data_IF_784788894443
#
_entry.id   IF_784788894443
#
_cell.length_a   1.000
_cell.length_b   1.000
_cell.length_c   1.000
_cell.angle_alpha   90.00
_cell.angle_beta   90.00
_cell.angle_gamma   90.00
#
_symmetry.space_group_name_H-M   'P 1'
#
loop_
_entity.id
_entity.type
_entity.pdbx_description
1 polymer ?
#
# COMPACT_ATOMS: atom_id res chain seq x y z
N UNK A 1 12.84 -7.14 -14.26
CA UNK A 1 12.87 -7.38 -12.98
C UNK A 1 11.85 -7.67 -12.17
N UNK A 2 11.79 -8.64 -11.20
CA UNK A 2 10.89 -9.49 -10.82
C UNK A 2 10.45 -8.05 -9.14
N UNK A 3 9.52 -7.52 -9.10
CA UNK A 3 8.99 -6.72 -7.83
C UNK A 3 8.57 -7.94 -6.95
N UNK A 4 8.79 -7.65 -5.62
CA UNK A 4 8.45 -8.70 -4.15
C UNK A 4 7.93 -8.01 -3.40
N UNK A 5 7.13 -8.63 -3.23
CA UNK A 5 5.88 -7.61 -1.69
C UNK A 5 7.14 -7.39 -0.42
N UNK A 6 8.15 -7.74 -0.45
CA UNK A 6 9.62 -7.84 0.68
C UNK A 6 10.19 -6.36 0.11
N UNK A 7 10.06 -6.08 -0.98
CA UNK A 7 10.96 -5.25 -1.68
C UNK A 7 10.15 -3.98 -1.57
N UNK A 8 8.54 -3.46 -1.94
CA UNK A 8 7.67 -2.68 -1.46
C UNK A 8 7.61 -2.16 -0.56
N UNK A 9 7.34 -3.01 0.49
CA UNK A 9 7.65 -2.98 2.00
C UNK A 9 8.85 -1.61 2.36
N UNK A 10 9.93 -2.59 1.80
CA UNK A 10 11.19 -1.75 2.59
C UNK A 10 11.15 -0.66 1.74
N UNK A 11 10.94 -0.45 0.40
CA UNK A 11 10.95 0.56 -0.47
C UNK A 11 9.97 2.00 0.22
N UNK A 12 8.87 1.80 0.71
CA UNK A 12 7.80 1.94 1.07
C UNK A 12 7.52 2.94 2.46
N UNK A 13 9.15 2.45 3.45
CA UNK A 13 8.89 2.00 4.75
C UNK A 13 7.64 1.69 5.59
N UNK A 14 7.06 0.28 5.01
CA UNK A 14 5.94 0.23 5.54
C UNK A 14 6.55 -0.57 7.06
N UNK A 15 5.00 -0.56 7.75
CA UNK A 15 5.34 -0.88 9.25
C UNK A 15 4.14 -2.13 9.24
N UNK A 16 4.55 -3.47 9.54
CA UNK A 16 4.22 -4.24 9.64
C UNK A 16 3.09 -3.91 10.94
N UNK A 17 1.64 -4.33 11.06
CA UNK A 17 0.77 -4.13 12.25
C UNK A 17 0.50 -5.65 12.65
N UNK A 18 -0.23 -6.50 12.21
CA UNK A 18 0.18 -7.45 12.34
C UNK A 18 -0.18 -8.37 11.25
N UNK A 19 -0.13 -9.93 11.16
CA UNK A 19 0.14 -10.55 10.27
C UNK A 19 -0.73 -10.42 8.66
N UNK A 20 -1.31 -9.59 8.49
CA UNK A 20 -2.37 -9.65 7.33
C UNK A 20 -2.01 -7.78 6.98
N UNK A 21 -1.74 -6.72 7.58
CA UNK A 21 -1.74 -5.61 7.77
C UNK A 21 -0.46 -4.63 7.82
N UNK A 22 0.04 -3.87 6.86
CA UNK A 22 0.68 -2.87 7.12
C UNK A 22 0.70 -1.89 7.01
N UNK A 23 1.15 -0.68 7.42
CA UNK A 23 1.03 0.85 7.75
C UNK A 23 2.01 1.71 7.13
N UNK A 24 2.04 2.94 6.34
CA UNK A 24 3.02 3.73 6.23
C UNK A 24 2.52 4.67 6.09
N UNK A 25 2.90 6.01 6.77
CA UNK A 25 2.66 7.32 6.99
C UNK A 25 3.48 8.46 5.84
N UNK A 26 2.88 8.96 5.20
CA UNK A 26 3.35 9.86 4.08
C UNK A 26 2.94 11.47 4.23
N UNK A 27 3.66 12.58 4.26
CA UNK A 27 2.91 14.03 4.37
C UNK A 27 1.64 14.33 4.40
N UNK A 28 0.90 13.90 3.56
CA UNK A 28 -0.42 14.37 3.29
C UNK A 28 -1.25 12.89 3.55
N UNK A 29 -0.80 11.96 3.55
CA UNK A 29 -1.40 10.63 3.21
C UNK A 29 -1.27 9.89 4.57
N UNK A 30 -1.84 8.39 4.60
CA UNK A 30 -1.84 7.42 5.33
C UNK A 30 -2.25 6.51 4.59
N UNK A 31 -1.34 5.30 4.46
CA UNK A 31 -1.23 4.36 3.75
C UNK A 31 -1.52 3.03 4.08
N UNK A 32 -2.90 2.47 3.96
CA UNK A 32 -2.97 1.08 4.73
C UNK A 32 -2.72 -0.12 3.62
N UNK A 33 -1.82 -1.31 4.07
CA UNK A 33 -2.13 -2.85 3.25
C UNK A 33 -2.40 -3.99 3.44
N UNK A 34 -3.04 -4.23 2.88
CA UNK A 34 -3.47 -5.54 3.74
C UNK A 34 -3.23 -6.58 2.39
N UNK A 35 -2.30 -8.00 3.39
CA UNK A 35 -2.25 -8.82 2.20
C UNK A 35 -2.92 -10.16 2.96
N UNK A 36 -3.89 -10.73 1.72
CA UNK A 36 -4.67 -11.87 1.92
C UNK A 36 -4.11 -13.08 1.05
N UNK A 37 -3.31 -14.16 1.08
CA UNK A 37 -2.68 -15.08 0.84
C UNK A 37 -1.99 -14.29 -0.82
N UNK A 38 -2.51 -14.26 -2.14
CA UNK A 38 -2.35 -13.45 -3.08
C UNK A 38 -3.17 -12.72 -3.54
N UNK A 39 -3.97 -12.09 -2.35
CA UNK A 39 -4.65 -11.04 -2.94
C UNK A 39 -4.00 -9.62 -2.06
N UNK A 40 -4.34 -8.21 -2.64
CA UNK A 40 -3.73 -7.11 -1.74
C UNK A 40 -4.48 -6.36 -1.88
N UNK A 41 -4.88 -5.52 -0.96
CA UNK A 41 -5.75 -4.50 -0.76
C UNK A 41 -5.11 -2.98 -0.23
N UNK A 42 -5.03 -2.21 -1.40
CA UNK A 42 -4.60 -0.93 -0.57
C UNK A 42 -5.81 0.61 -0.42
N UNK A 43 -5.51 0.95 1.32
CA UNK A 43 -6.40 1.90 1.74
C UNK A 43 -5.40 3.04 1.56
N UNK A 44 -5.79 4.38 1.12
CA UNK A 44 -5.34 5.77 1.06
C UNK A 44 -6.61 6.38 1.74
N UNK A 45 -5.71 7.10 2.86
CA UNK A 45 -6.57 8.03 3.49
C UNK A 45 -5.83 9.67 3.24
N UNK A 46 -6.30 10.40 3.14
CA UNK A 46 -5.77 11.54 2.30
C UNK A 46 -5.86 12.25 4.02
N UNK A 47 -5.09 13.30 4.47
CA UNK A 47 -5.18 13.72 5.90
C UNK A 47 -6.34 15.22 5.67
N UNK A 48 -5.28 15.42 4.08
CA UNK A 48 -6.45 17.32 4.05
C UNK A 48 -7.77 17.53 3.60
N UNK A 49 -8.77 15.35 2.99
CA UNK A 49 -10.04 15.57 2.55
C UNK A 49 -10.08 14.46 3.40
N UNK A 50 -11.36 14.65 3.88
CA UNK A 50 -12.05 13.08 4.38
C UNK A 50 -12.48 11.93 3.04
N UNK A 51 -11.37 11.91 2.11
CA UNK A 51 -11.38 10.83 1.14
C UNK A 51 -10.84 9.40 1.42
N UNK A 52 -11.32 8.67 1.30
CA UNK A 52 -10.82 7.26 1.38
C UNK A 52 -10.52 6.47 0.36
N UNK A 53 -9.70 5.96 -0.29
CA UNK A 53 -9.78 5.21 -1.66
C UNK A 53 -9.61 3.84 -1.31
N UNK A 54 -10.20 2.87 -2.02
CA UNK A 54 -9.20 1.51 -1.84
C UNK A 54 -9.47 0.55 -2.98
N UNK A 55 -8.14 0.14 -3.09
CA UNK A 55 -8.06 -0.42 -4.75
C UNK A 55 -7.54 -2.22 -3.74
N UNK A 56 -8.19 -2.80 -4.86
CA UNK A 56 -7.88 -4.26 -4.89
C UNK A 56 -7.07 -4.98 -5.93
N UNK A 57 -6.09 -5.26 -5.21
CA UNK A 57 -5.30 -6.31 -6.05
C UNK A 57 -4.82 -7.65 -6.14
N UNK A 58 -5.09 -8.01 -7.33
CA UNK A 58 -4.43 -9.46 -7.51
C UNK A 58 -3.03 -10.06 -8.12
N UNK A 59 -2.18 -9.19 -7.66
CA UNK A 59 -0.72 -9.77 -7.91
C UNK A 59 0.27 -8.46 -7.30
N UNK A 60 1.23 -8.92 -7.11
CA UNK A 60 2.33 -7.84 -6.75
C UNK A 60 2.40 -6.93 -7.55
N UNK A 61 2.31 -7.23 -9.02
CA UNK A 61 2.94 -6.27 -10.07
C UNK A 61 1.39 -5.06 -10.04
N UNK A 62 0.34 -5.71 -9.31
CA UNK A 62 -1.13 -4.69 -9.12
C UNK A 62 -0.65 -3.63 -8.37
N UNK A 63 -0.23 -4.37 -7.06
CA UNK A 63 -0.19 -3.78 -6.07
C UNK A 63 1.11 -2.39 -6.09
N UNK A 64 2.23 -2.60 -7.18
CA UNK A 64 3.48 -2.04 -7.16
C UNK A 64 2.58 -0.69 -8.21
N UNK A 65 1.74 -1.20 -9.21
CA UNK A 65 1.44 0.04 -9.94
C UNK A 65 0.22 0.79 -9.27
N UNK A 66 -0.45 0.22 -8.80
CA UNK A 66 -1.48 0.93 -7.22
C UNK A 66 -0.69 1.87 -6.75
N UNK A 67 0.25 1.61 -5.86
CA UNK A 67 1.16 2.43 -5.19
C UNK A 67 2.04 3.59 -5.78
N UNK A 68 2.30 3.55 -7.04
CA UNK A 68 3.43 4.43 -7.54
C UNK A 68 2.21 5.61 -8.11
N UNK A 69 0.57 5.11 -8.10
CA UNK A 69 -0.59 6.01 -8.73
C UNK A 69 -0.65 6.82 -7.53
N UNK A 70 -0.67 6.31 -6.63
CA UNK A 70 -1.84 7.00 -5.22
C UNK A 70 -0.26 7.25 -4.27
N UNK A 71 0.65 7.07 -4.24
CA UNK A 71 1.76 7.38 -3.27
C UNK A 71 2.48 8.80 -4.20
N UNK A 72 2.48 9.81 -4.23
CA UNK A 72 3.29 10.75 -5.11
C UNK A 72 4.64 11.20 -3.94
N UNK A 73 5.74 10.40 -4.77
CA UNK A 73 7.01 10.69 -4.12
C UNK A 73 7.82 11.90 -4.85
#
# INVERSE_FOLDING_TARGET
MKITFKQIIKDYDFIQLNAHVYRADFEDESVELYKFGSHYAVRVAMCSYDTINIMMCNSVKELYEALSKCVHC
#
